data_IF_281691309913
#
_entry.id   IF_281691309913
#
_cell.length_a   1.000
_cell.length_b   1.000
_cell.length_c   1.000
_cell.angle_alpha   90.00
_cell.angle_beta   90.00
_cell.angle_gamma   90.00
#
_symmetry.space_group_name_H-M   'P 1'
#
loop_
_entity.id
_entity.type
_entity.pdbx_description
1 polymer ?
#
# COMPACT_ATOMS: atom_id res chain seq x y z
N UNK A 1 -6.71 -4.96 11.90
CA UNK A 1 -7.58 -4.14 12.32
C UNK A 1 -9.19 -3.92 11.17
N UNK A 2 -9.86 -3.04 12.37
CA UNK A 2 -11.28 -3.64 12.21
C UNK A 2 -11.95 -2.87 10.80
N UNK A 3 -10.99 -1.82 10.20
CA UNK A 3 -11.49 -1.39 8.39
C UNK A 3 -10.61 -2.27 8.24
N UNK A 4 -10.29 -2.64 7.55
CA UNK A 4 -8.99 -3.39 6.98
C UNK A 4 -10.04 -4.57 5.80
N UNK A 5 -11.07 -4.87 6.72
CA UNK A 5 -11.80 -6.09 5.98
C UNK A 5 -13.02 -5.50 5.36
N UNK A 6 -14.05 -4.40 5.67
CA UNK A 6 -14.56 -4.06 4.80
C UNK A 6 -13.57 -3.50 3.41
N UNK A 7 -12.77 -2.77 3.74
CA UNK A 7 -11.96 -2.14 2.53
C UNK A 7 -11.50 -3.49 1.78
N UNK A 8 -11.23 -4.22 2.15
CA UNK A 8 -10.64 -5.65 1.62
C UNK A 8 -11.66 -5.86 0.68
N UNK A 9 -12.97 -6.19 0.86
CA UNK A 9 -14.50 -6.49 0.25
C UNK A 9 -14.80 -5.84 -1.01
N UNK A 10 -14.83 -4.66 -0.55
CA UNK A 10 -15.04 -3.95 -1.52
C UNK A 10 -14.21 -3.88 -2.44
N UNK A 11 -12.84 -3.85 -2.40
CA UNK A 11 -11.67 -4.34 -3.85
C UNK A 11 -12.17 -5.28 -4.25
N UNK A 12 -12.26 -6.26 -3.28
CA UNK A 12 -12.54 -7.54 -4.05
C UNK A 12 -13.45 -7.70 -4.94
N UNK A 13 -14.78 -7.63 -4.47
CA UNK A 13 -16.08 -7.06 -5.25
C UNK A 13 -15.90 -6.29 -6.49
N UNK A 14 -14.49 -5.26 -6.26
CA UNK A 14 -14.59 -4.78 -7.73
C UNK A 14 -13.73 -5.23 -8.60
N UNK A 15 -13.13 -6.63 -8.34
CA UNK A 15 -12.44 -7.57 -9.29
C UNK A 15 -10.78 -6.53 -8.85
N UNK A 16 -11.08 -6.41 -8.33
CA UNK A 16 -9.17 -5.94 -7.74
C UNK A 16 -8.37 -6.80 -6.78
N UNK A 17 -7.12 -7.31 -7.17
CA UNK A 17 -6.35 -8.14 -6.65
C UNK A 17 -5.66 -7.28 -5.49
N UNK A 18 -5.74 -7.50 -4.37
CA UNK A 18 -5.54 -6.73 -3.37
C UNK A 18 -3.94 -7.49 -1.99
N UNK A 19 -3.22 -7.02 -2.26
CA UNK A 19 -1.79 -7.70 -1.46
C UNK A 19 -1.15 -6.38 -0.22
N UNK A 20 -1.07 -7.22 0.57
CA UNK A 20 -0.71 -6.18 1.92
C UNK A 20 0.48 -6.99 2.47
N UNK A 21 1.62 -6.38 2.64
CA UNK A 21 2.95 -6.55 3.13
C UNK A 21 3.09 -6.12 4.14
N UNK A 22 3.91 -6.43 5.39
CA UNK A 22 4.34 -5.91 6.43
C UNK A 22 5.89 -5.98 6.51
N UNK A 23 6.24 -4.33 6.43
CA UNK A 23 8.06 -4.46 6.66
C UNK A 23 8.33 -4.74 7.62
N UNK A 24 9.10 -5.83 7.62
CA UNK A 24 10.70 -6.25 8.33
C UNK A 24 11.99 -5.87 8.24
N UNK A 25 12.06 -5.50 9.22
CA UNK A 25 13.88 -4.96 8.96
C UNK A 25 14.60 -6.60 8.91
N UNK A 26 15.80 -6.49 8.19
CA UNK A 26 16.47 -7.72 8.03
C UNK A 26 17.24 -7.64 9.15
N UNK A 27 18.42 -8.70 9.75
CA UNK A 27 19.02 -8.49 10.16
C UNK A 27 20.12 -7.95 10.23
N UNK A 28 20.96 -7.57 10.74
CA UNK A 28 22.22 -6.88 10.80
C UNK A 28 22.89 -6.69 9.10
N UNK A 29 23.44 -7.92 9.26
CA UNK A 29 24.19 -8.79 8.49
C UNK A 29 23.10 -8.93 7.35
N UNK A 30 21.99 -8.78 6.86
CA UNK A 30 21.49 -8.49 5.84
C UNK A 30 21.51 -7.02 5.35
N UNK A 31 20.85 -6.36 6.22
CA UNK A 31 21.64 -4.85 6.23
C UNK A 31 22.98 -4.33 5.44
N UNK A 32 23.94 -4.89 6.43
CA UNK A 32 25.62 -4.87 5.47
C UNK A 32 25.56 -5.05 4.11
N UNK A 33 25.16 -6.40 4.47
CA UNK A 33 25.28 -6.90 3.21
C UNK A 33 24.97 -6.00 1.89
N UNK A 34 23.73 -5.41 1.88
CA UNK A 34 22.89 -5.00 0.92
C UNK A 34 23.56 -3.15 0.97
N UNK A 35 23.99 -2.66 1.97
CA UNK A 35 25.09 -1.54 1.97
C UNK A 35 26.05 -1.73 1.05
N UNK A 36 26.74 -2.70 1.28
CA UNK A 36 27.95 -2.85 0.62
C UNK A 36 27.83 -3.66 -0.81
N UNK A 37 26.62 -3.50 -1.08
CA UNK A 37 26.34 -3.52 -3.10
C UNK A 37 25.26 -2.78 -3.14
N UNK A 38 25.75 -1.23 -2.35
CA UNK A 38 24.92 -0.14 -3.00
C UNK A 38 23.36 0.20 -3.12
N UNK A 39 22.28 -0.91 -2.13
CA UNK A 39 21.27 -0.73 -1.86
C UNK A 39 21.06 0.04 -0.48
N UNK A 40 19.97 0.78 -0.56
CA UNK A 40 19.68 1.24 0.93
C UNK A 40 18.78 0.53 1.49
N UNK A 41 18.80 0.56 2.41
CA UNK A 41 17.13 -0.06 3.23
C UNK A 41 15.98 0.78 3.20
N UNK A 42 15.09 0.03 2.86
CA UNK A 42 13.76 1.17 3.36
C UNK A 42 13.40 1.37 4.14
N UNK A 43 13.59 1.01 5.16
CA UNK A 43 13.20 1.46 6.49
C UNK A 43 13.93 2.89 6.56
N UNK A 44 15.03 3.24 6.59
CA UNK A 44 16.26 4.52 6.38
C UNK A 44 15.32 5.21 5.57
N UNK A 45 15.19 4.98 4.05
CA UNK A 45 14.61 6.18 3.17
C UNK A 45 13.37 6.34 3.55
N UNK A 46 12.29 5.76 4.32
CA UNK A 46 10.94 6.09 4.69
C UNK A 46 11.16 7.18 6.20
N UNK A 47 12.34 6.48 6.77
CA UNK A 47 12.38 7.28 8.26
C UNK A 47 11.38 6.98 9.35
N UNK A 48 11.07 5.65 9.24
CA UNK A 48 9.82 5.52 10.24
C UNK A 48 10.31 5.42 11.82
N UNK A 49 9.48 5.49 12.53
CA UNK A 49 9.77 5.69 14.41
C UNK A 49 9.55 3.93 14.16
N UNK A 50 10.70 3.61 15.29
CA UNK A 50 10.20 2.69 16.00
C UNK A 50 8.89 1.71 16.61
N UNK A 51 8.17 2.74 17.10
CA UNK A 51 6.93 2.29 16.81
C UNK A 51 6.21 2.40 15.73
N UNK A 52 6.51 2.86 14.98
CA UNK A 52 5.54 2.65 13.24
C UNK A 52 5.58 1.14 12.50
N UNK A 53 4.39 0.99 12.25
CA UNK A 53 4.34 -0.41 11.41
C UNK A 53 4.68 0.87 10.14
N UNK A 54 5.26 -0.25 8.90
CA UNK A 54 5.21 0.21 7.65
C UNK A 54 4.51 -0.64 6.88
N UNK A 55 3.27 0.07 6.05
CA UNK A 55 2.56 -1.13 5.27
C UNK A 55 2.87 -0.59 4.04
N UNK A 56 2.79 -1.84 2.83
CA UNK A 56 3.15 -2.01 1.54
C UNK A 56 2.00 -2.51 0.99
N UNK A 57 0.75 -1.93 -0.06
CA UNK A 57 -0.16 -2.08 -0.36
C UNK A 57 0.09 -2.46 -2.10
N UNK A 58 0.03 -3.23 -2.64
CA UNK A 58 -0.26 -3.61 -4.24
C UNK A 58 -1.75 -3.80 -4.58
N UNK A 59 -2.19 -3.35 -5.02
CA UNK A 59 -3.71 -3.46 -6.01
C UNK A 59 -3.23 -3.77 -7.76
N UNK A 60 -3.70 -4.46 -8.19
CA UNK A 60 -3.95 -5.21 -9.29
C UNK A 60 -5.41 -4.81 -10.37
N UNK A 61 -5.10 -4.50 -11.31
CA UNK A 61 -6.16 -3.80 -12.11
C UNK A 61 -6.00 -4.72 -13.44
N UNK A 62 -7.00 -4.92 -14.12
CA UNK A 62 -6.55 -5.43 -15.59
C UNK A 62 -6.37 -4.67 -16.33
N UNK A 63 -6.40 -3.08 -16.63
CA UNK A 63 -6.24 -2.18 -17.34
C UNK A 63 -6.65 -0.97 -16.54
N UNK A 64 -6.32 0.47 -17.40
CA UNK A 64 -6.62 1.17 -17.05
C UNK A 64 -8.25 1.69 -17.01
N UNK A 65 -9.00 0.93 -17.89
CA UNK A 65 -10.76 1.48 -17.53
C UNK A 65 -10.90 1.03 -16.13
N UNK A 66 -10.60 -0.22 -15.95
CA UNK A 66 -11.08 -0.74 -14.50
C UNK A 66 -10.71 -0.22 -13.99
N UNK A 67 -9.70 0.52 -13.37
CA UNK A 67 -9.04 1.46 -12.56
C UNK A 67 -10.18 2.79 -12.32
N UNK A 68 -10.13 3.33 -13.72
CA UNK A 68 -10.81 4.85 -14.01
C UNK A 68 -12.16 4.53 -13.60
N UNK A 69 -12.99 2.92 -13.97
CA UNK A 69 -14.11 2.87 -13.40
C UNK A 69 -14.63 2.71 -11.95
N UNK A 70 -13.59 1.91 -11.15
CA UNK A 70 -13.33 1.85 -9.79
C UNK A 70 -13.10 3.42 -8.72
N UNK A 71 -12.46 4.19 -9.98
CA UNK A 71 -12.30 5.16 -9.25
C UNK A 71 -13.64 6.08 -8.92
N UNK A 72 -14.42 5.92 -9.96
CA UNK A 72 -15.86 6.95 -10.40
C UNK A 72 -16.45 6.42 -9.46
N UNK A 73 -16.77 4.84 -9.64
CA UNK A 73 -17.55 4.18 -8.74
C UNK A 73 -16.82 4.78 -6.74
N UNK A 74 -15.98 5.13 -6.47
CA UNK A 74 -15.91 5.16 -5.04
C UNK A 74 -15.95 6.91 -5.22
N UNK A 75 -16.30 7.14 -5.65
CA UNK A 75 -16.34 9.03 -5.81
C UNK A 75 -17.84 9.07 -5.29
N UNK A 76 -18.54 8.41 -6.07
CA UNK A 76 -20.30 8.08 -5.90
C UNK A 76 -20.22 7.62 -4.66
N UNK A 77 -19.87 6.50 -4.44
CA UNK A 77 -20.10 5.84 -2.73
C UNK A 77 -19.67 6.81 -1.86
N UNK A 78 -20.42 6.81 -0.96
CA UNK A 78 -20.66 7.40 0.48
C UNK A 78 -19.83 6.66 1.41
N UNK A 79 -20.21 5.36 1.49
CA UNK A 79 -19.56 4.61 2.31
C UNK A 79 -18.15 4.51 2.19
N UNK A 80 -17.60 4.32 0.69
CA UNK A 80 -16.19 3.98 0.41
C UNK A 80 -15.55 5.29 0.65
N UNK A 81 -15.81 6.46 0.52
CA UNK A 81 -15.49 7.75 1.03
C UNK A 81 -15.41 7.28 2.37
N UNK A 82 -16.36 7.28 3.26
CA UNK A 82 -15.91 7.27 4.82
C UNK A 82 -15.18 6.00 5.23
N UNK A 83 -15.18 4.73 4.68
CA UNK A 83 -14.18 3.91 4.89
C UNK A 83 -12.84 4.55 4.62
N UNK A 84 -12.56 5.36 3.33
CA UNK A 84 -11.14 5.61 2.64
C UNK A 84 -10.59 6.23 4.14
N UNK A 85 -11.53 7.46 4.71
CA UNK A 85 -11.23 8.86 5.48
C UNK A 85 -11.15 8.34 6.38
N UNK A 86 -11.97 7.40 7.37
CA UNK A 86 -11.04 6.52 8.37
C UNK A 86 -9.92 5.61 8.49
N UNK A 87 -9.75 5.24 7.40
CA UNK A 87 -8.47 4.18 6.90
C UNK A 87 -7.04 5.38 7.19
N UNK A 88 -7.70 6.36 6.26
CA UNK A 88 -5.79 7.68 6.26
C UNK A 88 -5.81 8.38 7.28
N UNK A 89 -7.07 8.40 8.29
CA UNK A 89 -7.30 9.02 9.76
C UNK A 89 -6.16 8.33 10.75
N UNK A 90 -5.99 6.80 10.60
CA UNK A 90 -5.19 6.16 11.00
C UNK A 90 -3.86 6.25 10.84
N UNK A 91 -3.21 6.92 9.60
CA UNK A 91 -2.05 7.33 9.31
C UNK A 91 -1.10 8.35 9.40
N UNK A 92 0.06 8.43 9.90
CA UNK A 92 0.68 9.47 10.08
C UNK A 92 0.84 10.50 9.02
N UNK A 93 0.10 11.81 9.36
CA UNK A 93 0.53 13.05 7.99
C UNK A 93 1.73 12.63 7.92
N UNK A 94 1.48 12.79 6.18
CA UNK A 94 2.58 12.72 5.01
C UNK A 94 3.61 11.48 5.12
N UNK A 95 2.69 10.27 5.64
CA UNK A 95 3.62 8.99 5.51
C UNK A 95 3.11 8.12 3.99
N UNK A 96 2.18 8.32 3.64
CA UNK A 96 1.28 8.26 2.53
C UNK A 96 2.13 8.41 1.02
N UNK A 97 3.01 7.25 0.41
CA UNK A 97 3.52 7.44 -0.79
C UNK A 97 2.86 6.45 -1.43
N UNK A 98 2.47 6.95 -2.56
CA UNK A 98 1.99 5.90 -3.70
C UNK A 98 3.11 6.23 -5.05
N UNK A 99 2.50 5.29 -5.72
CA UNK A 99 2.96 5.15 -7.23
C UNK A 99 2.30 4.13 -8.39
N UNK A 100 2.51 4.42 -9.22
CA UNK A 100 1.35 3.29 -10.60
C UNK A 100 2.95 2.42 -11.22
N UNK A 101 3.00 1.65 -11.47
CA UNK A 101 3.20 0.50 -11.88
C UNK A 101 2.66 -0.39 -12.90
N UNK A 102 3.58 -0.42 -13.84
CA UNK A 102 3.20 -1.27 -15.31
C UNK A 102 3.94 -2.62 -14.98
N UNK A 103 3.25 -3.85 -15.50
CA UNK A 103 3.59 -5.29 -15.29
C UNK A 103 5.04 -5.19 -16.11
N UNK A 104 6.14 -5.62 -16.56
CA UNK A 104 7.04 -5.96 -17.36
C UNK A 104 7.28 -7.33 -17.33
N UNK A 105 7.03 -7.42 -18.63
CA UNK A 105 7.63 -9.15 -19.34
C UNK A 105 8.96 -9.04 -19.30
N UNK A 106 9.97 -9.53 -18.72
CA UNK A 106 10.74 -10.35 -19.38
C UNK A 106 11.17 -11.70 -19.87
#
# INVERSE_FOLDING_TARGET
MQLEKPIREFFKNAGVNQEIFQLKVGSDEQVKMAEQMGMTNIAKTIAAKQDEEVWLELQFYRDQKHLDDLAAKMQKDENAGKLGKQFMDLLTPGSCIEGWFSHVNI
#
